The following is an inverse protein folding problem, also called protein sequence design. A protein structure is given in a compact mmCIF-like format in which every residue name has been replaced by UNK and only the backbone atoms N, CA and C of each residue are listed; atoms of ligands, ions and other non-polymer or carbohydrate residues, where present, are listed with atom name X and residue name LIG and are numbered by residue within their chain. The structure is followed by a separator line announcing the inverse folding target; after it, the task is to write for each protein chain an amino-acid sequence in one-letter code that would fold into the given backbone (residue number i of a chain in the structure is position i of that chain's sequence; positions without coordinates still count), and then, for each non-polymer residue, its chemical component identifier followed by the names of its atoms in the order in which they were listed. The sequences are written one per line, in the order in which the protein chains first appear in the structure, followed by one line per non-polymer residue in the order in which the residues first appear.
data_IF_509671136126
#
_entry.id   IF_509671136126
#
_cell.length_a   1.000
_cell.length_b   1.000
_cell.length_c   1.000
_cell.angle_alpha   90.00
_cell.angle_beta   90.00
_cell.angle_gamma   90.00
#
_symmetry.space_group_name_H-M   'P 1'
#
loop_
_entity.id
_entity.type
_entity.pdbx_description
1 polymer ?
#
# COMPACT_ATOMS: atom_id res chain seq x y z
N UNK A 1 -3.27 15.70 -27.71
CA UNK A 1 -4.37 15.46 -27.00
C UNK A 1 -4.26 15.18 -25.43
N UNK A 2 -3.84 16.03 -24.68
CA UNK A 2 -3.79 15.35 -22.92
C UNK A 2 -5.53 15.70 -22.50
N UNK A 3 -6.40 14.47 -22.96
CA UNK A 3 -7.50 14.43 -21.85
C UNK A 3 -7.38 14.66 -20.47
N UNK A 4 -8.05 15.67 -20.06
CA UNK A 4 -7.70 15.73 -18.45
C UNK A 4 -8.66 15.06 -17.78
N UNK A 5 -7.95 13.61 -17.71
CA UNK A 5 -8.64 13.08 -17.30
C UNK A 5 -8.60 12.68 -15.75
N UNK A 6 -9.87 13.62 -14.94
CA UNK A 6 -10.05 13.23 -13.64
C UNK A 6 -10.13 12.12 -13.21
N UNK A 7 -9.00 11.85 -12.41
CA UNK A 7 -8.98 10.99 -11.43
C UNK A 7 -9.37 10.87 -10.13
N UNK A 8 -10.01 10.39 -9.64
CA UNK A 8 -10.18 10.55 -8.08
C UNK A 8 -10.12 9.79 -7.03
N UNK A 9 -9.89 9.61 -6.03
CA UNK A 9 -9.56 9.01 -4.74
C UNK A 9 -10.56 9.06 -4.06
N UNK A 10 -11.11 8.38 -4.03
CA UNK A 10 -12.93 7.70 -3.04
C UNK A 10 -11.66 8.56 -1.20
N UNK A 11 -10.83 7.52 -1.42
CA UNK A 11 -10.30 7.53 -0.10
C UNK A 11 -9.01 8.24 -0.32
N UNK A 12 -8.93 9.59 0.59
CA UNK A 12 -7.13 9.93 0.65
C UNK A 12 -7.41 10.53 1.78
N UNK A 13 -7.11 9.15 3.34
CA UNK A 13 -6.85 9.81 4.49
C UNK A 13 -7.80 10.76 5.07
N UNK A 14 -9.27 10.40 4.86
CA UNK A 14 -10.40 11.24 5.60
C UNK A 14 -10.91 9.97 7.06
N UNK A 15 -9.96 10.54 7.99
CA UNK A 15 -10.26 9.61 9.34
C UNK A 15 -12.39 10.37 9.65
N UNK A 16 -12.34 8.92 9.23
CA UNK A 16 -13.59 8.51 10.55
C UNK A 16 -14.12 7.26 10.73
N UNK A 17 -13.13 6.58 10.62
CA UNK A 17 -13.36 4.81 11.24
C UNK A 17 -13.53 5.18 12.61
N UNK A 18 -14.72 5.41 12.88
CA UNK A 18 -14.95 5.66 14.56
C UNK A 18 -14.94 4.52 14.99
N UNK A 19 -14.47 3.74 15.42
CA UNK A 19 -13.94 2.80 16.37
C UNK A 19 -14.90 3.25 17.02
N UNK A 20 -16.31 3.54 17.55
CA UNK A 20 -16.73 4.54 18.44
C UNK A 20 -16.83 4.04 19.70
N UNK A 21 -15.79 5.00 20.49
CA UNK A 21 -15.46 5.00 21.94
C UNK A 21 -16.48 4.81 22.62
N UNK A 22 -16.67 3.89 23.53
CA UNK A 22 -17.47 3.91 24.72
C UNK A 22 -18.64 2.76 24.66
N UNK A 23 -19.18 1.93 23.97
CA UNK A 23 -20.24 0.87 23.94
C UNK A 23 -19.67 -0.08 23.12
N UNK A 24 -19.32 -1.50 23.43
CA UNK A 24 -19.62 -2.73 22.76
C UNK A 24 -19.58 -2.62 21.28
N UNK A 25 -17.98 -2.78 21.00
CA UNK A 25 -18.25 -2.78 19.09
C UNK A 25 -18.76 -2.27 18.18
N UNK A 26 -18.42 -1.74 17.69
CA UNK A 26 -18.64 -0.89 16.67
C UNK A 26 -18.85 -2.36 15.13
N UNK A 27 -20.17 -2.94 14.66
CA UNK A 27 -20.26 -4.25 14.51
C UNK A 27 -19.51 -3.77 12.91
N UNK A 28 -18.55 -4.70 12.70
CA UNK A 28 -17.69 -4.54 11.30
C UNK A 28 -18.43 -4.60 9.93
N UNK A 29 -19.62 -4.87 10.14
CA UNK A 29 -21.14 -4.60 8.96
C UNK A 29 -21.28 -3.18 8.81
N UNK A 30 -21.17 -2.54 9.85
CA UNK A 30 -21.33 -0.64 9.91
C UNK A 30 -20.55 0.18 8.91
N UNK A 31 -19.22 -0.43 9.00
CA UNK A 31 -17.95 0.59 8.17
C UNK A 31 -18.41 -0.15 7.37
N UNK A 32 -18.08 -0.82 6.72
CA UNK A 32 -18.01 -1.62 4.97
C UNK A 32 -19.50 -0.41 4.59
N UNK A 33 -20.97 -0.68 5.05
CA UNK A 33 -21.83 0.10 4.66
C UNK A 33 -22.02 1.44 4.46
N UNK A 34 -20.94 1.91 5.19
CA UNK A 34 -21.27 3.67 5.43
C UNK A 34 -19.82 4.06 4.26
N UNK A 35 -18.99 3.09 4.25
CA UNK A 35 -18.05 3.30 2.84
C UNK A 35 -19.22 3.03 1.81
N UNK A 36 -19.29 1.93 1.39
CA UNK A 36 -19.95 1.75 0.12
C UNK A 36 -21.42 2.77 -0.10
N UNK A 37 -21.65 3.41 0.81
CA UNK A 37 -22.60 4.66 1.10
C UNK A 37 -22.46 5.54 0.20
N UNK A 38 -21.12 6.25 0.98
CA UNK A 38 -20.59 6.99 0.30
C UNK A 38 -19.36 7.27 -0.82
N UNK A 39 -19.13 6.09 -1.25
CA UNK A 39 -18.68 5.87 -2.35
C UNK A 39 -19.95 5.65 -3.39
N UNK A 40 -21.49 5.37 -3.42
CA UNK A 40 -22.24 5.33 -4.45
C UNK A 40 -22.58 6.86 -4.30
N UNK A 41 -22.66 7.09 -3.35
CA UNK A 41 -23.11 8.84 -3.67
C UNK A 41 -21.85 9.61 -4.57
N UNK A 42 -20.80 9.47 -4.48
CA UNK A 42 -19.56 9.60 -5.22
C UNK A 42 -20.34 9.20 -6.90
N UNK A 43 -20.89 8.20 -7.10
CA UNK A 43 -20.94 7.80 -8.36
C UNK A 43 -22.13 8.47 -9.09
N UNK A 44 -22.79 8.88 -8.17
CA UNK A 44 -24.35 9.24 -8.40
C UNK A 44 -23.42 10.84 -8.90
N UNK A 45 -23.05 11.58 -8.51
CA UNK A 45 -23.28 12.92 -8.14
C UNK A 45 -21.72 13.25 -8.78
N UNK A 46 -21.02 12.40 -9.39
CA UNK A 46 -19.39 12.98 -10.32
C UNK A 46 -19.16 11.45 -11.58
N UNK A 47 -19.88 10.57 -11.38
CA UNK A 47 -19.62 9.58 -12.23
C UNK A 47 -19.61 9.72 -13.79
N UNK A 48 -20.50 10.81 -13.99
CA UNK A 48 -20.72 11.76 -15.17
C UNK A 48 -19.69 12.14 -16.09
N UNK A 49 -18.76 12.74 -14.97
CA UNK A 49 -17.23 12.96 -15.89
C UNK A 49 -16.40 12.43 -14.97
N UNK A 50 -15.80 11.42 -13.89
CA UNK A 50 -15.24 10.71 -13.49
C UNK A 50 -14.80 9.38 -14.11
N UNK A 51 -14.24 9.11 -15.01
CA UNK A 51 -14.01 7.34 -15.36
C UNK A 51 -12.85 6.54 -14.50
N UNK A 52 -11.88 7.43 -13.81
CA UNK A 52 -10.97 6.69 -13.02
C UNK A 52 -11.60 6.98 -11.55
N UNK A 53 -11.53 5.66 -10.76
CA UNK A 53 -12.28 5.32 -9.28
C UNK A 53 -11.00 4.68 -8.87
N UNK A 54 -10.49 5.11 -7.63
CA UNK A 54 -9.75 4.64 -7.15
C UNK A 54 -10.18 4.87 -5.66
N UNK A 55 -10.84 4.00 -4.85
CA UNK A 55 -11.23 3.49 -3.62
C UNK A 55 -10.48 3.55 -2.40
N UNK A 56 -9.37 3.14 -2.17
CA UNK A 56 -8.36 3.77 -1.33
C UNK A 56 -6.94 3.44 -1.38
N UNK A 57 -6.40 4.88 -1.20
CA UNK A 57 -4.80 5.20 -1.48
C UNK A 57 -4.20 4.37 -0.21
N UNK A 58 -3.10 3.58 -0.57
CA UNK A 58 -1.85 2.49 0.27
C UNK A 58 -2.43 2.13 1.45
N UNK A 59 -3.33 1.10 0.92
CA UNK A 59 -3.50 0.33 2.24
C UNK A 59 -3.07 -0.15 3.03
N UNK A 60 -1.62 -0.31 2.46
CA UNK A 60 -0.28 -0.91 3.56
C UNK A 60 -0.08 0.43 4.17
N UNK A 61 0.72 1.01 3.85
CA UNK A 61 0.85 2.16 4.72
C UNK A 61 -0.27 2.66 5.75
N UNK A 62 -1.74 2.78 5.84
CA UNK A 62 -2.26 3.27 6.59
C UNK A 62 -2.53 2.19 7.77
N UNK A 63 -2.87 0.59 7.41
CA UNK A 63 -2.72 -0.22 8.13
C UNK A 63 -1.53 -0.29 9.25
N UNK A 64 -0.43 -0.04 8.92
CA UNK A 64 0.83 -0.32 9.13
C UNK A 64 0.84 0.73 10.59
N UNK A 65 1.11 2.54 9.70
CA UNK A 65 1.02 3.63 10.32
C UNK A 65 -0.05 4.08 11.02
N UNK A 66 -1.01 3.50 10.89
CA UNK A 66 -2.05 4.04 11.87
C UNK A 66 -2.04 2.83 12.98
N UNK A 67 -2.05 1.83 12.84
CA UNK A 67 -2.40 0.78 13.73
C UNK A 67 -1.38 -0.29 14.56
N UNK A 68 -0.09 -0.23 13.82
CA UNK A 68 1.19 -0.98 14.60
C UNK A 68 1.71 0.08 14.24
N UNK A 69 2.78 0.80 13.86
CA UNK A 69 3.57 1.89 14.50
C UNK A 69 2.56 3.44 15.09
N UNK A 70 1.68 3.51 15.01
CA UNK A 70 0.48 4.48 15.38
C UNK A 70 1.25 5.96 15.60
N UNK A 71 1.86 5.97 14.16
CA UNK A 71 2.52 7.44 14.05
C UNK A 71 0.99 8.45 13.21
N UNK A 72 0.67 7.40 11.99
CA UNK A 72 -0.69 7.97 11.69
C UNK A 72 -1.92 8.24 12.47
N UNK A 73 -2.77 8.77 12.22
CA UNK A 73 -3.93 8.62 12.60
C UNK A 73 -5.19 7.31 12.56
N UNK A 74 -5.57 6.66 13.49
CA UNK A 74 -5.88 7.20 14.87
C UNK A 74 -4.61 6.71 15.79
N UNK A 75 -3.55 6.12 15.26
CA UNK A 75 -2.73 6.48 16.26
C UNK A 75 -2.12 5.16 17.33
N UNK A 76 -3.04 4.01 16.88
CA UNK A 76 -3.46 3.06 17.75
C UNK A 76 -1.78 2.23 17.28
N UNK A 77 -1.31 1.64 18.64
CA UNK A 77 -0.30 0.63 18.66
C UNK A 77 -0.09 -0.18 20.03
N UNK A 78 0.52 -1.44 20.37
CA UNK A 78 1.07 -2.01 20.91
C UNK A 78 1.47 -1.23 21.73
N UNK A 79 1.67 -1.16 23.15
CA UNK A 79 2.26 -0.78 24.43
C UNK A 79 3.42 -1.12 24.85
N UNK A 80 4.93 -0.44 25.17
CA UNK A 80 5.78 -0.82 26.06
C UNK A 80 5.72 0.42 26.94
N UNK A 81 5.31 0.63 27.66
CA UNK A 81 5.57 1.96 28.88
C UNK A 81 4.69 2.97 28.91
N UNK A 82 3.13 2.32 28.10
CA UNK A 82 2.26 4.05 27.59
C UNK A 82 3.37 5.19 26.77
N UNK A 83 4.33 5.15 26.18
CA UNK A 83 5.02 6.05 25.53
C UNK A 83 4.84 6.86 24.38
N UNK A 84 4.00 5.50 23.25
CA UNK A 84 3.58 6.53 22.04
C UNK A 84 2.09 6.17 22.10
N UNK A 85 1.45 5.22 22.38
CA UNK A 85 0.37 5.58 21.79
C UNK A 85 -0.77 5.03 23.25
N UNK A 86 -1.90 5.53 23.05
CA UNK A 86 -2.61 5.29 24.48
C UNK A 86 -4.02 3.64 24.59
N UNK A 87 -3.80 2.91 23.00
CA UNK A 87 -4.51 2.35 22.90
C UNK A 87 -3.97 1.30 22.08
N UNK A 88 -4.18 -0.04 21.72
CA UNK A 88 -3.83 -0.68 20.33
C UNK A 88 -3.53 -1.98 20.76
N UNK A 89 -3.74 -2.70 19.59
CA UNK A 89 -2.82 -3.97 19.38
C UNK A 89 -2.35 -4.26 18.04
N UNK A 90 -0.79 -3.77 17.73
CA UNK A 90 0.07 -4.21 16.69
C UNK A 90 0.03 -5.59 16.31
N UNK A 91 -0.23 -6.10 17.01
CA UNK A 91 -0.17 -8.05 16.19
C UNK A 91 -1.38 -7.87 16.06
N UNK A 92 -2.66 -7.44 15.99
CA UNK A 92 -3.87 -7.93 15.29
C UNK A 92 -4.38 -7.11 14.29
N UNK A 93 -4.22 -5.89 14.83
CA UNK A 93 -5.19 -4.69 14.65
C UNK A 93 -5.10 -4.45 13.07
N UNK A 94 -3.51 -4.19 12.18
CA UNK A 94 -3.38 -4.35 11.06
C UNK A 94 -3.94 -4.90 9.85
N UNK A 95 -4.04 -6.14 10.55
CA UNK A 95 -4.47 -7.45 9.85
C UNK A 95 -6.47 -7.49 9.87
N UNK A 96 -6.99 -7.05 10.87
CA UNK A 96 -8.68 -6.82 11.22
C UNK A 96 -9.16 -5.41 9.93
N UNK A 97 -7.85 -4.77 10.11
CA UNK A 97 -8.06 -3.10 9.15
C UNK A 97 -7.88 -3.89 7.92
N UNK A 98 -7.07 -4.21 7.18
CA UNK A 98 -6.38 -5.00 5.60
C UNK A 98 -7.83 -5.45 5.37
N UNK A 99 -7.77 -6.34 6.21
CA UNK A 99 -9.02 -7.35 6.07
C UNK A 99 -10.76 -6.51 5.45
N UNK A 100 -10.72 -5.33 6.13
CA UNK A 100 -11.93 -4.62 6.22
C UNK A 100 -11.70 -3.86 4.80
N UNK A 101 -10.60 -3.11 4.90
CA UNK A 101 -10.33 -2.65 3.28
C UNK A 101 -10.57 -3.32 2.17
N UNK A 102 -10.12 -4.37 2.21
CA UNK A 102 -10.39 -5.44 0.70
C UNK A 102 -12.23 -5.70 0.74
N UNK A 103 -12.42 -5.98 1.92
CA UNK A 103 -13.86 -6.47 1.72
C UNK A 103 -14.86 -5.46 1.53
N UNK A 104 -14.47 -3.84 1.81
CA UNK A 104 -15.08 -2.42 1.78
C UNK A 104 -14.75 -1.87 0.37
N UNK A 105 -13.33 -2.48 -0.53
CA UNK A 105 -13.46 -2.43 -1.85
C UNK A 105 -14.05 -2.85 -2.98
N UNK A 106 -14.08 -4.77 -2.12
CA UNK A 106 -14.95 -5.75 -3.34
C UNK A 106 -15.93 -5.20 -2.97
N UNK A 107 -17.43 -4.94 -2.58
CA UNK A 107 -18.29 -4.19 -2.29
C UNK A 107 -18.61 -2.96 -2.84
N UNK A 108 -17.80 -1.94 -3.06
CA UNK A 108 -17.81 -0.91 -3.55
C UNK A 108 -17.73 -1.18 -5.16
N UNK A 109 -17.14 -1.77 -5.87
CA UNK A 109 -16.63 -1.97 -6.95
C UNK A 109 -17.40 -3.37 -7.06
N UNK A 110 -18.20 -4.21 -6.76
CA UNK A 110 -19.87 -4.64 -6.89
C UNK A 110 -20.87 -3.49 -7.46
N UNK A 111 -21.00 -2.74 -6.50
CA UNK A 111 -21.86 -1.63 -6.50
C UNK A 111 -21.71 -0.57 -7.95
N UNK A 112 -20.24 -0.66 -8.02
CA UNK A 112 -19.89 0.58 -9.04
C UNK A 112 -19.90 -0.41 -10.49
N UNK A 113 -20.09 -1.41 -10.69
CA UNK A 113 -20.11 -2.77 -11.76
C UNK A 113 -21.62 -2.75 -12.47
N UNK A 114 -22.51 -3.65 -11.47
CA UNK A 114 -23.62 -3.88 -10.83
C UNK A 114 -24.98 -2.45 -11.86
N UNK A 115 -24.55 -1.45 -10.86
CA UNK A 115 -25.52 0.13 -10.91
C UNK A 115 -24.75 0.95 -11.88
N UNK A 116 -23.76 1.50 -12.07
CA UNK A 116 -23.32 2.68 -12.73
C UNK A 116 -21.96 2.51 -13.90
N UNK A 117 -21.53 1.35 -14.03
CA UNK A 117 -20.10 1.29 -15.41
C UNK A 117 -21.06 0.78 -16.37
N UNK A 118 -22.26 0.26 -16.41
CA UNK A 118 -23.03 0.86 -17.89
C UNK A 118 -23.17 1.62 -18.57
N UNK A 119 -23.60 2.54 -17.80
CA UNK A 119 -24.38 4.07 -18.05
C UNK A 119 -22.87 5.48 -17.84
N UNK A 120 -22.38 5.13 -16.82
CA UNK A 120 -20.59 5.64 -16.66
C UNK A 120 -19.39 5.51 -17.32
N UNK A 121 -19.34 3.82 -17.82
CA UNK A 121 -18.01 3.69 -18.27
C UNK A 121 -17.03 3.72 -17.96
N UNK A 122 -16.56 4.69 -16.85
CA UNK A 122 -15.45 4.33 -15.96
C UNK A 122 -14.39 3.24 -15.47
N UNK A 123 -13.80 2.95 -15.47
CA UNK A 123 -13.09 2.09 -14.65
C UNK A 123 -12.73 2.21 -12.74
N UNK A 124 -12.49 1.25 -12.27
CA UNK A 124 -12.28 1.10 -11.03
C UNK A 124 -11.13 0.19 -9.91
N UNK A 125 -10.14 0.97 -9.31
CA UNK A 125 -9.27 -0.12 -9.01
C UNK A 125 -8.95 0.31 -7.29
N UNK A 126 -7.72 -0.30 -6.77
CA UNK A 126 -7.26 0.51 -6.00
C UNK A 126 -5.44 1.09 -5.91
N UNK A 127 -4.87 2.45 -5.12
CA UNK A 127 -3.67 2.38 -5.25
C UNK A 127 -2.63 1.93 -4.27
N UNK A 128 -1.90 1.51 -4.44
CA UNK A 128 -1.24 0.72 -3.93
C UNK A 128 0.29 1.86 -3.22
N UNK A 129 1.31 1.67 -2.16
CA UNK A 129 2.29 2.31 -1.39
C UNK A 129 3.25 0.49 -1.96
N UNK A 130 4.42 0.76 -2.69
CA UNK A 130 5.16 -0.72 -3.08
C UNK A 130 6.30 0.04 -2.95
N UNK A 131 7.10 -0.23 -1.91
CA UNK A 131 8.57 -0.32 -2.06
C UNK A 131 9.16 -1.89 -2.70
N UNK A 132 10.11 -1.54 -3.23
CA UNK A 132 10.31 -3.01 -4.04
C UNK A 132 11.85 -3.07 -3.36
N UNK A 133 12.05 -4.67 -3.12
CA UNK A 133 13.36 -5.13 -2.63
C UNK A 133 14.13 -5.50 -3.32
N UNK A 134 15.01 -5.53 -3.35
CA UNK A 134 16.70 -5.94 -4.04
C UNK A 134 17.44 -7.32 -2.70
N UNK A 135 17.34 -8.67 -3.34
CA UNK A 135 17.93 -9.27 -2.02
C UNK A 135 19.14 -8.85 -1.34
N UNK A 136 19.77 -8.55 -0.11
CA UNK A 136 21.04 -8.69 0.50
C UNK A 136 22.31 -9.24 -0.17
N UNK A 137 22.37 -10.54 -0.16
CA UNK A 137 22.68 -11.77 -0.93
C UNK A 137 22.01 -12.35 -2.10
N UNK A 138 23.00 -13.27 -2.82
CA UNK A 138 22.38 -14.48 -3.77
C UNK A 138 22.31 -15.63 -2.44
N UNK A 139 22.29 -15.64 -1.25
CA UNK A 139 21.54 -16.93 -0.81
C UNK A 139 20.56 -17.18 -0.81
N UNK A 140 20.01 -18.56 -0.69
CA UNK A 140 18.43 -18.72 -1.43
C UNK A 140 17.71 -18.38 0.11
N UNK A 141 18.70 -17.85 1.28
CA UNK A 141 17.66 -17.66 2.27
C UNK A 141 16.97 -15.95 2.40
N UNK A 142 18.03 -15.27 1.95
CA UNK A 142 17.69 -13.83 1.63
C UNK A 142 16.94 -13.48 0.52
N UNK A 143 16.94 -14.65 -0.19
CA UNK A 143 16.26 -14.26 -1.77
C UNK A 143 14.55 -14.93 -1.13
N UNK A 144 14.35 -15.77 -0.37
CA UNK A 144 13.54 -16.27 -0.13
C UNK A 144 12.84 -15.38 1.15
N UNK A 145 13.46 -14.30 1.86
CA UNK A 145 13.26 -13.12 3.11
C UNK A 145 12.52 -12.16 1.81
N UNK A 146 13.48 -11.84 0.97
CA UNK A 146 13.00 -10.63 0.34
C UNK A 146 11.80 -11.32 -0.77
N UNK A 147 11.68 -12.21 -1.11
CA UNK A 147 10.07 -12.33 -1.15
C UNK A 147 9.07 -12.20 -0.13
N UNK A 148 9.08 -12.72 0.96
CA UNK A 148 8.45 -11.99 2.26
C UNK A 148 8.01 -11.35 2.16
N UNK A 149 9.18 -10.40 2.48
CA UNK A 149 8.83 -8.72 2.40
C UNK A 149 7.75 -8.33 1.58
N UNK A 150 8.11 -8.52 -0.33
CA UNK A 150 7.40 -8.21 -1.06
C UNK A 150 6.02 -8.86 -0.97
N UNK A 151 5.79 -10.02 -0.26
CA UNK A 151 4.57 -10.80 0.37
C UNK A 151 3.71 -9.77 1.22
N UNK A 152 4.60 -8.82 2.53
CA UNK A 152 4.00 -8.50 2.94
C UNK A 152 3.45 -7.00 2.91
N UNK A 153 4.39 -6.32 1.80
CA UNK A 153 4.43 -5.13 1.15
C UNK A 153 3.33 -4.54 0.08
N UNK A 154 3.20 -5.68 -0.44
CA UNK A 154 2.46 -5.49 -1.51
C UNK A 154 1.21 -6.95 -2.21
N UNK A 155 1.80 -7.80 -1.76
CA UNK A 155 1.14 -9.72 -1.97
C UNK A 155 0.04 -9.48 -0.95
N UNK A 156 0.02 -8.61 0.30
CA UNK A 156 -1.13 -8.56 1.66
C UNK A 156 -2.25 -8.31 1.19
N UNK A 157 -2.46 -7.39 -0.03
CA UNK A 157 -3.58 -6.48 -0.56
C UNK A 157 -3.57 -7.15 -2.39
N UNK A 158 -2.35 -7.23 -2.85
CA UNK A 158 -2.96 -7.49 -4.15
C UNK A 158 -3.15 -8.94 -4.85
N UNK A 159 -2.52 -9.79 -3.46
CA UNK A 159 -2.69 -11.09 -3.88
C UNK A 159 -4.02 -11.42 -3.49
N UNK A 160 -5.26 -11.24 -2.78
CA UNK A 160 -6.77 -11.48 -2.59
C UNK A 160 -7.27 -10.83 -4.16
N UNK A 161 -7.11 -9.60 -4.10
CA UNK A 161 -7.65 -9.26 -5.83
C UNK A 161 -7.28 -10.20 -6.77
N UNK A 162 -6.35 -10.91 -6.81
CA UNK A 162 -6.12 -11.98 -8.27
C UNK A 162 -6.28 -13.19 -8.09
N UNK A 163 -6.13 -13.81 -6.72
CA UNK A 163 -6.11 -15.44 -6.43
C UNK A 163 -7.51 -15.16 -5.41
N UNK A 164 -8.20 -14.66 -4.71
CA UNK A 164 -8.85 -14.58 -4.06
C UNK A 164 -8.75 -14.80 -2.22
N UNK A 165 -7.63 -14.73 -1.92
CA UNK A 165 -6.95 -15.00 -0.70
C UNK A 165 -5.65 -14.58 -0.07
N UNK A 166 -5.04 -14.40 0.81
CA UNK A 166 -3.74 -14.14 1.32
C UNK A 166 -3.08 -14.58 0.69
N UNK A 167 -1.72 -13.97 0.78
CA UNK A 167 0.26 -15.09 0.05
C UNK A 167 0.01 -16.39 1.13
N UNK A 168 0.24 -17.35 0.71
CA UNK A 168 0.99 -18.13 1.71
C UNK A 168 1.88 -18.02 2.76
N UNK A 169 2.89 -17.34 2.84
CA UNK A 169 3.66 -16.67 3.40
C UNK A 169 3.16 -16.06 4.89
N UNK A 170 2.39 -15.56 4.35
CA UNK A 170 1.55 -14.24 5.65
C UNK A 170 0.75 -15.78 6.57
N UNK A 171 -0.14 -16.21 5.35
CA UNK A 171 -1.13 -17.66 6.30
C UNK A 171 -0.24 -17.89 7.39
N UNK A 172 1.03 -18.44 6.80
CA UNK A 172 1.70 -19.43 7.82
C UNK A 172 2.41 -18.71 8.73
N UNK A 173 2.78 -17.28 8.69
CA UNK A 173 3.94 -16.70 9.85
C UNK A 173 2.88 -16.32 10.56
N UNK A 174 1.69 -15.55 10.52
CA UNK A 174 0.77 -14.79 10.93
C UNK A 174 -0.74 -15.30 11.66
N UNK A 175 -0.79 -16.78 11.38
CA UNK A 175 -1.77 -17.79 11.50
C UNK A 175 -2.67 -17.07 12.19
N UNK A 176 -3.82 -17.28 12.93
CA UNK A 176 -4.54 -17.18 13.50
C UNK A 176 -5.14 -15.60 13.72
N UNK A 177 -4.02 -14.85 13.39
CA UNK A 177 -4.01 -13.37 13.60
C UNK A 177 -4.64 -12.78 12.41
N UNK A 178 -4.41 -13.65 11.37
CA UNK A 178 -4.51 -13.29 10.13
C UNK A 178 -6.12 -13.53 9.57
N UNK A 179 -7.56 -12.96 9.21
CA UNK A 179 -8.76 -13.44 9.44
C UNK A 179 -8.88 -13.83 8.04
N UNK A 180 -9.77 -14.98 7.81
CA UNK A 180 -9.98 -15.59 6.98
C UNK A 180 -11.52 -14.93 5.71
N UNK A 181 -11.05 -15.07 4.82
CA UNK A 181 -12.02 -14.94 3.93
C UNK A 181 -13.06 -16.07 3.22
N UNK A 182 -14.71 -15.88 3.91
CA UNK A 182 -15.20 -16.97 3.48
C UNK A 182 -15.31 -17.21 1.80
N UNK A 183 -15.95 -18.12 1.46
CA UNK A 183 -15.63 -18.09 -0.16
C UNK A 183 -16.65 -17.23 -0.77
N UNK A 184 -17.75 -16.49 -0.19
CA UNK A 184 -18.51 -16.07 -1.10
C UNK A 184 -17.80 -14.32 -1.03
N UNK A 185 -16.77 -14.30 0.62
CA UNK A 185 -15.79 -12.77 0.38
C UNK A 185 -14.92 -13.16 -0.66
N UNK A 186 -14.32 -14.41 -0.88
CA UNK A 186 -12.90 -14.54 -1.54
C UNK A 186 -13.58 -14.33 -3.78
N UNK A 187 -15.28 -14.95 -3.22
CA UNK A 187 -15.46 -14.82 -4.85
C UNK A 187 -15.56 -12.86 -5.39
N UNK A 188 -16.09 -12.49 -4.02
CA UNK A 188 -16.71 -10.92 -4.36
C UNK A 188 -15.33 -10.28 -4.85
N UNK A 189 -13.98 -10.50 -3.93
CA UNK A 189 -12.77 -10.00 -3.42
C UNK A 189 -11.70 -10.33 -5.09
N UNK A 190 -11.95 -11.60 -5.39
CA UNK A 190 -10.99 -11.91 -6.90
C UNK A 190 -11.57 -11.53 -8.38
N UNK A 191 -11.19 -10.52 -9.06
CA UNK A 191 -11.35 -9.64 -9.79
C UNK A 191 -11.81 -8.11 -9.46
N UNK A 192 -11.79 -8.05 -8.35
CA UNK A 192 -12.62 -6.68 -7.85
C UNK A 192 -11.76 -5.40 -8.73
N UNK A 193 -11.01 -5.36 -9.62
CA UNK A 193 -10.60 -4.47 -9.96
C UNK A 193 -10.43 -4.30 -11.92
N UNK A 194 -10.88 -3.03 -12.07
CA UNK A 194 -10.19 -2.92 -13.88
C UNK A 194 -8.86 -2.04 -14.17
N UNK A 195 -8.02 -1.74 -12.92
CA UNK A 195 -6.89 -1.56 -12.89
C UNK A 195 -5.89 -1.46 -11.72
N UNK A 196 -4.26 -1.30 -11.50
CA UNK A 196 -3.82 -1.50 -10.05
C UNK A 196 -2.95 0.06 -10.44
N UNK A 197 -3.09 1.05 -9.62
CA UNK A 197 -2.26 1.79 -9.32
C UNK A 197 -1.15 1.51 -8.40
N UNK A 198 0.07 2.23 -8.63
CA UNK A 198 0.99 1.76 -8.00
C UNK A 198 1.84 3.46 -7.37
N UNK A 199 1.65 3.70 -6.29
CA UNK A 199 2.88 4.50 -5.44
C UNK A 199 4.36 4.28 -5.56
N UNK A 200 4.93 4.51 -6.28
CA UNK A 200 6.34 3.78 -5.96
C UNK A 200 7.77 4.94 -5.93
N UNK A 201 8.19 5.25 -4.67
CA UNK A 201 9.39 6.09 -4.60
C UNK A 201 10.71 5.43 -4.42
N UNK A 202 10.64 3.96 -3.94
CA UNK A 202 12.23 3.84 -3.54
C UNK A 202 12.38 2.24 -3.47
N UNK A 203 13.50 1.68 -3.50
CA UNK A 203 13.39 0.32 -3.10
C UNK A 203 14.83 0.14 -2.04
N UNK A 204 14.51 -0.84 -1.43
CA UNK A 204 15.24 -1.49 -0.56
C UNK A 204 15.99 -2.55 -0.64
N UNK A 205 17.09 -3.12 0.28
CA UNK A 205 17.73 -4.15 0.50
C UNK A 205 16.59 -5.27 1.47
N UNK A 206 16.79 -6.41 1.26
CA UNK A 206 16.21 -7.31 2.01
C UNK A 206 16.83 -8.60 2.67
N UNK A 207 16.93 -9.14 4.14
CA UNK A 207 17.15 -10.07 4.30
C UNK A 207 16.78 -10.94 5.22
N UNK A 208 17.13 -12.10 5.66
CA UNK A 208 16.45 -12.74 6.99
C UNK A 208 16.90 -12.30 8.37
N UNK A 209 16.04 -11.92 9.05
CA UNK A 209 15.96 -11.66 10.21
C UNK A 209 16.70 -12.42 10.96
N UNK A 210 17.90 -12.27 11.38
CA UNK A 210 18.47 -12.68 12.56
C UNK A 210 18.49 -12.87 14.02
N UNK A 211 17.14 -11.31 14.49
CA UNK A 211 17.14 -11.27 15.75
C UNK A 211 15.67 -11.53 15.61
N UNK A 212 15.01 -12.05 16.22
CA UNK A 212 13.62 -12.19 16.65
C UNK A 212 12.47 -11.37 17.54
N UNK A 213 14.09 -11.11 18.82
CA UNK A 213 14.21 -11.15 20.29
C UNK A 213 12.61 -9.91 20.53
N UNK A 214 12.60 -8.78 19.42
CA UNK A 214 12.12 -7.93 19.90
C UNK A 214 10.31 -8.67 18.92
N UNK A 215 10.35 -8.71 17.97
CA UNK A 215 9.92 -9.19 16.86
C UNK A 215 8.42 -10.10 18.06
N UNK A 216 9.31 -10.88 18.71
CA UNK A 216 8.69 -12.13 19.69
C UNK A 216 8.18 -11.58 20.64
N UNK A 217 8.86 -10.72 21.21
CA UNK A 217 8.73 -10.01 22.34
C UNK A 217 7.58 -9.37 22.25
N UNK A 218 7.11 -8.71 21.26
CA UNK A 218 6.12 -7.66 20.85
C UNK A 218 4.86 -8.27 20.24
N UNK A 219 5.27 -9.13 19.49
CA UNK A 219 4.47 -10.24 18.26
C UNK A 219 3.96 -9.17 17.19
N UNK A 220 4.35 -8.16 17.02
CA UNK A 220 4.00 -6.75 15.73
C UNK A 220 4.15 -7.11 14.37
N UNK A 221 3.09 -6.77 13.77
CA UNK A 221 2.89 -6.94 12.19
C UNK A 221 4.26 -6.45 11.86
N UNK A 222 4.49 -5.54 11.93
CA UNK A 222 5.98 -5.30 11.38
C UNK A 222 7.09 -6.36 11.55
N UNK A 223 6.90 -7.69 12.29
CA UNK A 223 7.89 -8.03 12.25
C UNK A 223 7.61 -10.08 11.97
N UNK A 224 6.13 -10.08 11.09
CA UNK A 224 5.69 -11.13 11.07
C UNK A 224 6.57 -11.79 9.09
N UNK A 225 6.82 -10.88 8.58
CA UNK A 225 7.92 -10.91 7.10
C UNK A 225 8.68 -12.13 7.58
N UNK A 226 9.48 -11.76 9.09
CA UNK A 226 11.02 -12.73 9.12
C UNK A 226 11.77 -12.15 8.09
N UNK A 227 12.11 -10.74 7.97
CA UNK A 227 12.59 -10.46 6.90
C UNK A 227 13.22 -8.96 7.31
N UNK A 228 14.05 -8.68 7.34
CA UNK A 228 14.73 -7.31 7.50
C UNK A 228 15.39 -6.37 6.40
N UNK A 229 14.65 -4.91 6.27
CA UNK A 229 14.84 -4.33 4.75
C UNK A 229 15.82 -3.07 5.45
N UNK A 230 16.62 -2.77 4.58
CA UNK A 230 17.28 -1.62 5.10
C UNK A 230 17.58 -1.31 3.71
N UNK A 231 18.22 0.06 3.64
CA UNK A 231 18.65 1.07 2.22
C UNK A 231 20.11 0.49 2.45
N UNK A 232 20.83 0.00 3.41
CA UNK A 232 21.97 -0.24 3.09
C UNK A 232 22.53 -1.83 2.95
N UNK A 233 23.77 -2.04 1.95
CA UNK A 233 24.47 -2.96 2.14
C UNK A 233 26.15 -2.70 2.25
N UNK A 234 26.86 -3.41 2.88
CA UNK A 234 27.85 -2.77 3.45
C UNK A 234 28.65 -1.90 3.95
N UNK A 235 27.76 -0.97 4.54
CA UNK A 235 27.84 0.26 4.79
C UNK A 235 27.20 1.26 3.81
N UNK A 236 26.84 1.01 2.65
CA UNK A 236 26.80 1.57 1.07
C UNK A 236 24.95 1.47 1.15
N UNK A 237 24.54 2.99 0.69
CA UNK A 237 23.19 2.90 0.84
C UNK A 237 22.94 2.68 -0.42
N UNK A 238 21.88 2.45 -0.94
CA UNK A 238 21.67 1.57 -2.54
C UNK A 238 21.06 2.54 -3.25
N UNK A 239 21.17 3.86 -3.11
CA UNK A 239 21.19 4.93 -4.02
C UNK A 239 20.98 6.19 -3.27
N UNK A 240 21.51 7.77 -4.01
CA UNK A 240 21.58 8.55 -3.43
C UNK A 240 19.87 9.13 -2.43
N UNK A 241 20.30 10.03 -1.11
CA UNK A 241 18.88 10.27 0.02
C UNK A 241 18.68 11.27 -1.09
N UNK A 242 17.01 11.29 -0.65
CA UNK A 242 16.72 12.87 -1.35
C UNK A 242 16.51 13.29 0.65
N UNK A 243 15.55 14.07 0.53
CA UNK A 243 15.45 14.62 1.73
C UNK A 243 14.69 13.60 2.91
N UNK A 244 13.82 13.44 3.44
CA UNK A 244 13.44 12.13 3.70
C UNK A 244 14.37 11.14 4.00
N UNK A 245 14.61 10.74 5.27
CA UNK A 245 15.05 9.78 5.56
C UNK A 245 14.65 8.24 5.20
N UNK A 246 13.70 8.14 4.67
CA UNK A 246 13.27 6.81 4.14
C UNK A 246 13.92 7.20 2.61
N UNK A 247 13.70 7.82 2.03
CA UNK A 247 13.62 8.02 0.56
C UNK A 247 14.90 7.92 0.07
N UNK A 248 15.26 6.78 -0.99
CA UNK A 248 16.34 6.65 -1.61
C UNK A 248 16.30 6.71 -3.48
N UNK A 249 16.94 7.19 -4.46
CA UNK A 249 16.64 7.48 -5.69
C UNK A 249 16.91 5.94 -6.28
N UNK A 250 16.21 5.33 -6.08
CA UNK A 250 16.83 3.54 -7.23
C UNK A 250 15.76 3.67 -7.95
N UNK A 251 15.76 4.59 -9.33
CA UNK A 251 15.14 4.30 -10.23
C UNK A 251 14.91 2.96 -11.41
N UNK A 252 15.60 2.03 -10.86
CA UNK A 252 15.42 0.70 -11.84
C UNK A 252 14.65 -0.43 -10.95
N UNK A 253 14.21 -0.26 -9.37
CA UNK A 253 13.10 -0.56 -8.91
C UNK A 253 11.95 -0.52 -9.45
N UNK A 254 11.27 0.35 -10.09
CA UNK A 254 9.86 0.30 -10.82
C UNK A 254 10.08 -0.21 -11.86
N UNK A 255 11.30 -0.76 -12.67
CA UNK A 255 11.15 -1.48 -13.76
C UNK A 255 11.17 -3.21 -13.23
N UNK A 256 11.90 -3.24 -12.66
CA UNK A 256 11.91 -4.91 -11.42
C UNK A 256 10.16 -5.09 -10.74
N UNK A 257 9.93 -4.09 -10.52
CA UNK A 257 8.35 -3.97 -9.81
C UNK A 257 7.56 -4.26 -10.67
N UNK A 258 7.60 -3.38 -11.96
CA UNK A 258 6.53 -3.52 -12.68
C UNK A 258 7.05 -4.85 -13.88
N UNK A 259 8.20 -5.64 -14.27
CA UNK A 259 7.90 -6.94 -14.77
C UNK A 259 7.76 -7.97 -13.67
N UNK A 260 7.58 -7.51 -11.93
CA UNK A 260 7.11 -8.70 -11.09
C UNK A 260 5.75 -8.66 -11.41
N UNK A 261 4.47 -7.74 -11.24
CA UNK A 261 3.55 -7.53 -11.85
C UNK A 261 3.06 -8.51 -12.90
N UNK A 262 4.11 -7.67 -14.28
CA UNK A 262 3.62 -8.45 -15.47
C UNK A 262 3.95 -10.14 -15.23
N UNK A 263 4.73 -10.83 -14.79
CA UNK A 263 4.88 -12.04 -14.42
C UNK A 263 4.19 -12.58 -13.25
N UNK A 264 3.82 -12.35 -11.81
CA UNK A 264 2.89 -13.03 -10.92
C UNK A 264 1.50 -12.27 -11.53
N UNK A 265 1.17 -11.39 -11.81
CA UNK A 265 -0.50 -10.78 -11.83
C UNK A 265 -1.14 -11.01 -13.58
N UNK A 266 -0.14 -11.34 -14.57
CA UNK A 266 -0.90 -11.65 -15.55
C UNK A 266 -1.16 -10.54 -16.09
N UNK A 267 0.08 -9.41 -16.22
CA UNK A 267 -0.02 -7.92 -16.34
C UNK A 267 -1.42 -7.27 -17.10
N UNK A 268 -2.04 -6.92 -15.78
CA UNK A 268 -2.80 -6.16 -15.87
C UNK A 268 -2.72 -5.13 -15.98
N UNK A 269 -3.35 -3.67 -16.34
CA UNK A 269 -3.45 -2.23 -16.52
C UNK A 269 -3.08 -1.56 -15.07
N UNK A 270 -1.60 -1.60 -15.36
CA UNK A 270 -1.08 -0.02 -13.85
C UNK A 270 -0.64 0.90 -14.37
N UNK A 271 -1.40 1.52 -13.53
CA UNK A 271 -1.12 3.26 -13.58
C UNK A 271 -0.26 3.68 -12.35
N UNK A 272 0.66 4.37 -12.63
CA UNK A 272 1.68 4.77 -11.92
C UNK A 272 0.84 6.55 -11.42
N UNK A 273 0.31 6.10 -9.82
CA UNK A 273 -0.53 7.28 -9.47
C UNK A 273 0.05 7.72 -8.27
N UNK A 274 1.49 7.45 -7.85
CA UNK A 274 2.66 8.62 -7.43
C UNK A 274 3.92 8.14 -7.54
N UNK A 275 4.68 9.00 -7.45
CA UNK A 275 6.31 9.21 -7.82
C UNK A 275 6.88 10.13 -7.49
N UNK A 276 7.62 10.14 -6.74
CA UNK A 276 8.29 11.80 -7.02
C UNK A 276 9.64 11.64 -5.47
N UNK A 277 10.12 12.60 -5.52
CA UNK A 277 11.13 12.89 -4.13
C UNK A 277 10.71 14.58 -3.53
N UNK A 278 11.12 14.62 -2.59
CA UNK A 278 11.07 15.59 -1.54
C UNK A 278 12.57 16.74 -1.34
N UNK A 279 12.20 17.78 -1.40
CA UNK A 279 13.82 18.53 -1.00
C UNK A 279 13.38 19.21 0.11
N UNK A 280 14.32 19.42 1.01
CA UNK A 280 14.76 19.95 2.17
C UNK A 280 14.12 21.33 2.51
N UNK A 281 12.39 21.40 3.25
CA UNK A 281 11.89 22.45 3.62
C UNK A 281 12.94 23.16 4.61
N UNK A 282 13.88 24.19 4.07
CA UNK A 282 14.64 25.28 4.75
C UNK A 282 13.86 26.61 4.75
N UNK A 283 12.96 27.52 5.42
CA UNK A 283 13.26 28.94 5.14
C UNK A 283 13.85 29.87 5.10
N UNK A 284 15.58 29.44 5.01
CA UNK A 284 16.65 30.76 4.37
C UNK A 284 16.74 30.27 3.34
N UNK A 285 16.14 29.20 2.24
CA UNK A 285 16.69 29.12 0.99
C UNK A 285 15.22 30.22 0.20
N UNK A 286 16.13 30.80 -0.74
CA UNK A 286 15.18 31.95 -1.57
C UNK A 286 14.53 31.09 -2.42
N UNK A 287 13.16 31.91 -2.75
CA UNK A 287 12.15 30.82 -3.44
C UNK A 287 12.52 30.22 -4.91
N UNK A 288 13.48 31.56 -5.36
CA UNK A 288 14.32 31.20 -6.75
C UNK A 288 15.48 30.00 -6.78
N UNK A 289 16.10 30.25 -5.94
CA UNK A 289 16.64 28.77 -5.21
C UNK A 289 15.89 27.25 -4.99
N UNK A 290 14.60 27.74 -4.08
CA UNK A 290 14.07 25.95 -4.13
C UNK A 290 13.29 26.17 -5.70
N UNK A 291 13.05 26.55 -6.65
CA UNK A 291 12.56 26.61 -7.88
C UNK A 291 13.29 25.69 -8.69
N UNK A 292 14.71 25.83 -8.16
CA UNK A 292 16.00 25.21 -9.25
C UNK A 292 16.20 23.32 -8.75
N UNK A 293 14.92 22.56 -9.29
CA UNK A 293 14.80 21.40 -8.56
C UNK A 293 15.03 20.56 -9.61
N UNK A 294 16.27 20.49 -10.25
CA UNK A 294 17.23 19.60 -11.19
C UNK A 294 17.09 18.49 -10.77
N UNK A 295 17.75 18.63 -9.27
CA UNK A 295 17.40 16.88 -8.94
C UNK A 295 16.34 16.17 -9.24
N UNK A 296 14.77 17.04 -9.11
CA UNK A 296 13.91 15.93 -8.92
C UNK A 296 13.66 15.88 -10.12
N UNK A 297 14.31 16.87 -11.39
CA UNK A 297 13.57 16.86 -12.75
C UNK A 297 14.27 15.11 -12.99
N UNK A 298 15.88 15.34 -12.15
CA UNK A 298 16.62 13.82 -12.95
C UNK A 298 15.81 12.70 -12.32
N UNK A 299 15.27 13.05 -10.94
CA UNK A 299 14.48 11.69 -10.33
C UNK A 299 13.32 11.42 -11.12
N UNK A 300 12.60 12.03 -11.77
CA UNK A 300 11.36 11.85 -13.16
C UNK A 300 11.84 10.95 -14.11
N UNK A 301 12.62 12.00 -14.85
CA UNK A 301 13.53 11.03 -16.02
C UNK A 301 14.06 9.67 -15.96
N UNK A 302 14.95 9.62 -14.57
CA UNK A 302 15.46 8.15 -14.74
C UNK A 302 14.29 7.05 -14.39
N UNK A 303 13.32 7.71 -13.49
CA UNK A 303 12.32 6.39 -13.52
C UNK A 303 11.07 6.59 -14.00
N UNK A 304 11.10 7.18 -15.44
CA UNK A 304 10.38 7.50 -16.33
C UNK A 304 11.20 6.51 -17.76
N UNK A 305 12.67 7.08 -17.82
CA UNK A 305 12.91 6.01 -18.67
C UNK A 305 13.16 4.98 -18.22
N UNK A 306 13.19 4.23 -16.84
CA UNK A 306 12.93 2.45 -16.29
C UNK A 306 11.44 2.17 -16.91
N UNK A 307 10.43 3.06 -16.73
CA UNK A 307 9.36 2.60 -16.60
C UNK A 307 9.12 2.39 -18.27
N UNK A 308 9.28 3.29 -19.20
CA UNK A 308 9.42 2.79 -20.63
C UNK A 308 10.16 1.60 -20.97
N UNK A 309 11.26 0.67 -20.58
CA UNK A 309 11.96 0.14 -20.52
C UNK A 309 11.45 -0.96 -20.23
N UNK A 310 10.20 -1.02 -18.91
CA UNK A 310 9.47 -2.26 -18.85
C UNK A 310 8.46 -2.54 -20.01
N UNK A 311 7.67 -1.53 -20.80
CA UNK A 311 6.63 -1.46 -21.57
C UNK A 311 7.16 -2.63 -22.70
N UNK A 312 7.92 -3.62 -22.31
CA UNK A 312 7.90 -4.40 -23.92
C UNK A 312 6.93 -5.75 -23.57
#
# INVERSE_FOLDING_TARGET
MVEKSLSSKLFRIFTDIKLRNGTSRPSVVGIRADFANYAETCFQFFGDRVKHWITFNEPHTFAIQGYDVGLQAPGRCSVLLHLFCRSGNSATEPYIVGHNVLLSHAAVVDIYRTKYKAKQQGSIGISFDVMWYEPMSNSAVDIAATQRAQDFQFGWFMDPLFFGDYPSSMKTRVGSRLPQFSKAQSALIKGSLDFVGINHYTTYYAQKSTSNIIGDLLNDSLSDSGALTLPFRNGKPIGDKASSIWLYIVPHGIRSLMNYIKQKYGNPVVIITENGMDDPNNSLIPIKDALKDEKRIKYHNDYLTNLLASIR
#
